data_IF_233827128225
#
_entry.id   IF_233827128225
#
_cell.length_a   1.000
_cell.length_b   1.000
_cell.length_c   1.000
_cell.angle_alpha   90.00
_cell.angle_beta   90.00
_cell.angle_gamma   90.00
#
_symmetry.space_group_name_H-M   'P 1'
#
loop_
_entity.id
_entity.type
_entity.pdbx_description
1 polymer ?
#
# COMPACT_ATOMS: atom_id res chain seq x y z
N UNK A 1 28.61 -17.35 11.26
CA UNK A 1 27.86 -16.09 11.49
C UNK A 1 28.14 -15.05 12.48
N UNK A 2 29.28 -13.78 12.09
CA UNK A 2 29.14 -13.08 13.35
C UNK A 2 28.25 -12.27 13.19
N UNK A 3 28.15 -11.47 14.37
CA UNK A 3 27.27 -10.49 14.54
C UNK A 3 26.70 -9.62 13.88
N UNK A 4 28.12 -9.33 12.86
CA UNK A 4 27.85 -8.21 12.37
C UNK A 4 26.77 -8.95 10.85
N UNK A 5 27.12 -9.67 10.45
CA UNK A 5 26.73 -10.57 9.29
C UNK A 5 25.23 -10.19 9.63
N UNK A 6 24.72 -10.55 10.87
CA UNK A 6 23.31 -10.65 11.12
C UNK A 6 22.45 -9.52 10.87
N UNK A 7 22.90 -8.00 11.43
CA UNK A 7 22.72 -7.27 11.77
C UNK A 7 22.73 -6.69 10.23
N UNK A 8 23.43 -7.05 9.28
CA UNK A 8 23.19 -6.23 7.78
C UNK A 8 22.51 -6.88 6.83
N UNK A 9 22.55 -8.38 7.14
CA UNK A 9 21.34 -8.79 6.82
C UNK A 9 19.87 -8.75 7.05
N UNK A 10 19.66 -8.50 8.24
CA UNK A 10 18.42 -7.50 8.84
C UNK A 10 18.25 -6.31 8.07
N UNK A 11 18.95 -5.69 8.04
CA UNK A 11 18.95 -4.52 7.44
C UNK A 11 18.54 -4.22 6.40
N UNK A 12 19.29 -5.01 5.16
CA UNK A 12 19.07 -5.34 4.11
C UNK A 12 17.65 -5.70 3.25
N UNK A 13 16.78 -6.64 4.54
CA UNK A 13 16.11 -7.07 4.46
C UNK A 13 14.31 -6.27 4.74
N UNK A 14 15.18 -5.64 5.78
CA UNK A 14 14.07 -4.05 6.06
C UNK A 14 13.97 -3.33 5.08
N UNK A 15 15.39 -2.65 4.74
CA UNK A 15 15.42 -1.69 3.02
C UNK A 15 14.22 -2.47 1.94
N UNK A 16 14.73 -3.83 1.85
CA UNK A 16 13.98 -4.75 0.51
C UNK A 16 12.60 -4.54 0.66
N UNK A 17 11.75 -4.77 2.23
CA UNK A 17 10.77 -4.56 2.48
C UNK A 17 9.62 -2.93 2.16
N UNK A 18 10.68 -2.45 2.66
CA UNK A 18 10.35 -1.06 2.24
C UNK A 18 9.96 -0.44 1.01
N UNK A 19 10.80 -1.14 0.46
CA UNK A 19 11.27 -0.66 -1.29
C UNK A 19 9.78 -1.03 -1.58
N UNK A 20 9.33 -2.99 -1.61
CA UNK A 20 8.30 -3.50 -1.86
C UNK A 20 6.89 -2.56 -1.63
N UNK A 21 6.67 -2.36 -0.59
CA UNK A 21 5.43 -1.82 -0.39
C UNK A 21 5.14 -0.52 0.01
N UNK A 22 6.09 0.52 -0.58
CA UNK A 22 5.67 1.86 -0.25
C UNK A 22 4.94 1.90 -1.71
N UNK A 23 5.20 1.21 -2.97
CA UNK A 23 4.39 1.78 -4.23
C UNK A 23 2.94 1.77 -4.09
N UNK A 24 2.42 -0.03 -3.50
CA UNK A 24 0.79 0.11 -3.26
C UNK A 24 0.50 0.83 -2.28
N UNK A 25 1.34 0.88 -1.11
CA UNK A 25 0.88 2.32 -0.06
C UNK A 25 0.00 3.40 -0.22
N UNK A 26 1.40 4.07 -1.29
CA UNK A 26 0.51 5.41 -1.80
C UNK A 26 -0.36 5.50 -2.62
N UNK A 27 -0.62 4.06 -3.72
CA UNK A 27 -1.22 4.17 -4.71
C UNK A 27 -2.39 3.91 -3.64
N UNK A 28 -2.70 3.33 -2.66
CA UNK A 28 -3.85 2.51 -1.78
C UNK A 28 -4.52 4.35 -1.08
N UNK A 29 -3.26 5.27 -0.78
CA UNK A 29 -3.35 6.24 -0.40
C UNK A 29 -4.09 7.39 -1.12
N UNK A 30 -3.78 7.58 -2.35
CA UNK A 30 -4.45 8.57 -3.23
C UNK A 30 -5.25 8.06 -3.94
N UNK A 31 -6.17 6.62 -3.77
CA UNK A 31 -7.32 6.09 -3.82
C UNK A 31 -8.46 6.29 -2.69
N UNK A 32 -7.98 5.70 -1.73
CA UNK A 32 -8.59 6.21 -0.64
C UNK A 32 -8.87 7.31 -0.34
N UNK A 33 -8.24 8.79 -0.86
CA UNK A 33 -8.27 10.11 -0.46
C UNK A 33 -9.33 10.54 -1.00
N UNK A 34 -9.51 9.63 -2.84
CA UNK A 34 -10.58 10.07 -4.00
C UNK A 34 -11.78 9.32 -3.17
N UNK A 35 -11.95 8.10 -2.85
CA UNK A 35 -13.16 7.58 -2.43
C UNK A 35 -12.91 8.32 -1.17
N UNK A 36 -12.76 9.12 -0.28
CA UNK A 36 -13.33 9.73 0.89
C UNK A 36 -13.92 10.88 0.73
N UNK A 37 -13.36 11.53 -0.34
CA UNK A 37 -14.18 12.96 -1.18
C UNK A 37 -15.14 12.59 -1.40
N UNK A 38 -15.42 12.07 -2.49
CA UNK A 38 -16.53 11.13 -3.29
C UNK A 38 -17.24 10.98 -2.38
N UNK A 39 -17.38 9.93 -0.71
CA UNK A 39 -17.91 9.85 -0.25
C UNK A 39 -18.59 10.89 1.01
N UNK A 40 -18.27 11.78 1.22
CA UNK A 40 -18.31 13.14 1.50
C UNK A 40 -19.34 13.77 1.21
N UNK A 41 -18.37 14.40 0.01
CA UNK A 41 -19.57 15.04 -0.87
C UNK A 41 -21.02 14.33 -1.41
N UNK A 42 -21.32 13.34 -1.56
CA UNK A 42 -22.37 12.89 -1.91
C UNK A 42 -23.24 11.86 -0.62
N UNK A 43 -22.79 12.45 0.54
CA UNK A 43 -23.01 11.77 1.56
C UNK A 43 -23.49 10.44 2.04
N UNK A 44 -23.05 9.13 0.61
CA UNK A 44 -22.62 8.37 1.20
C UNK A 44 -21.82 7.51 2.00
N UNK A 45 -22.10 6.79 3.06
CA UNK A 45 -21.31 6.00 3.88
C UNK A 45 -21.33 4.78 3.77
N UNK A 46 -21.27 4.29 2.69
CA UNK A 46 -21.26 2.55 2.39
C UNK A 46 -19.89 1.92 2.35
N UNK A 47 -19.32 1.35 3.39
CA UNK A 47 -18.21 0.65 4.26
C UNK A 47 -17.72 0.33 2.96
N UNK A 48 -18.39 -0.50 1.96
CA UNK A 48 -18.23 -1.34 0.65
C UNK A 48 -17.40 -0.64 -0.29
N UNK A 49 -17.68 0.70 -0.64
CA UNK A 49 -17.34 1.65 -1.47
C UNK A 49 -15.68 2.18 -1.35
N UNK A 50 -15.38 1.84 -0.05
CA UNK A 50 -13.89 2.44 -0.03
C UNK A 50 -13.33 1.20 -0.27
N UNK A 51 -13.77 -0.30 -0.05
CA UNK A 51 -13.19 -0.72 0.04
C UNK A 51 -12.77 -1.97 -0.81
N UNK A 52 -13.77 -2.34 -1.77
CA UNK A 52 -13.75 -2.71 -3.14
C UNK A 52 -12.84 -1.62 -4.30
N UNK A 53 -12.48 -0.43 -4.56
CA UNK A 53 -11.72 0.42 -5.05
C UNK A 53 -10.18 0.32 -4.94
N UNK A 54 -10.08 -0.06 -3.39
CA UNK A 54 -8.51 -0.06 -3.15
C UNK A 54 -8.02 -1.57 -3.02
N UNK A 55 -8.81 -2.45 -2.98
CA UNK A 55 -8.11 -3.62 -3.54
C UNK A 55 -7.71 -3.56 -4.71
N UNK A 56 -8.56 -3.65 -5.58
CA UNK A 56 -8.69 -3.49 -6.90
C UNK A 56 -6.79 -2.45 -7.10
N UNK A 57 -6.84 -1.29 -6.80
CA UNK A 57 -5.47 -0.39 -6.65
C UNK A 57 -4.59 -0.97 -6.76
N UNK A 58 -4.79 -1.73 -5.28
CA UNK A 58 -3.41 -2.51 -4.82
C UNK A 58 -2.88 -3.28 -5.80
N UNK A 59 -4.30 -4.40 -6.05
CA UNK A 59 -3.95 -5.44 -6.72
C UNK A 59 -3.51 -5.20 -8.26
N UNK A 60 -4.11 -3.63 -8.82
CA UNK A 60 -2.93 -3.28 -10.46
C UNK A 60 -1.80 -2.98 -10.16
N UNK A 61 -1.37 -2.45 -8.45
CA UNK A 61 -0.07 -1.71 -8.44
C UNK A 61 0.56 -3.30 -8.61
N UNK A 62 0.37 -4.01 -7.77
CA UNK A 62 1.54 -5.65 -8.19
C UNK A 62 1.90 -5.54 -8.71
N UNK A 63 0.98 -5.83 -9.55
CA UNK A 63 0.60 -6.34 -11.28
C UNK A 63 1.58 -5.69 -12.45
N UNK A 64 1.73 -4.60 -12.04
CA UNK A 64 2.55 -3.51 -12.69
C UNK A 64 3.56 -3.32 -12.20
N UNK A 65 4.15 -3.49 -11.06
CA UNK A 65 5.61 -3.28 -10.22
C UNK A 65 6.44 -4.16 -9.88
N UNK A 66 5.53 -6.19 -9.66
CA UNK A 66 5.87 -6.78 -9.18
C UNK A 66 6.63 -8.22 -10.51
#
# INVERSE_FOLDING_TARGET
MTVEVFIDVVREGISTLITIIIPPLLVSLAVGLVISIFQAVTQIHEQTLTFAPRIIAIFLTILVIG
#
